data_IF_512905746392
#
_entry.id   IF_512905746392
#
_cell.length_a   1.000
_cell.length_b   1.000
_cell.length_c   1.000
_cell.angle_alpha   90.00
_cell.angle_beta   90.00
_cell.angle_gamma   90.00
#
_symmetry.space_group_name_H-M   'P 1'
#
loop_
_entity.id
_entity.type
_entity.pdbx_description
1 polymer ?
#
# COMPACT_ATOMS: atom_id res chain seq x y z
N UNK A 1 -24.93 -26.90 -17.41
CA UNK A 1 -24.39 -26.07 -17.16
C UNK A 1 -23.10 -25.78 -16.27
N UNK A 2 -21.92 -25.78 -16.77
CA UNK A 2 -21.28 -25.37 -15.47
C UNK A 2 -21.00 -23.98 -14.85
N UNK A 3 -21.24 -23.85 -13.68
CA UNK A 3 -20.96 -22.93 -12.56
C UNK A 3 -19.59 -22.54 -13.00
N UNK A 4 -19.00 -21.47 -12.90
CA UNK A 4 -17.50 -21.03 -13.06
C UNK A 4 -17.44 -20.30 -11.32
N UNK A 5 -16.91 -21.45 -10.73
CA UNK A 5 -16.71 -20.97 -9.08
C UNK A 5 -15.57 -19.88 -9.15
N UNK A 6 -16.31 -18.53 -8.32
CA UNK A 6 -15.34 -17.03 -8.52
C UNK A 6 -14.26 -17.20 -7.42
N UNK A 7 -13.04 -17.73 -7.50
CA UNK A 7 -12.27 -17.39 -6.71
C UNK A 7 -12.30 -16.46 -5.50
N UNK A 8 -11.75 -16.51 -4.34
CA UNK A 8 -11.10 -15.36 -3.56
C UNK A 8 -10.12 -14.59 -4.05
N UNK A 9 -9.22 -15.04 -4.78
CA UNK A 9 -8.30 -14.51 -6.13
C UNK A 9 -8.53 -13.61 -6.38
N UNK A 10 -9.77 -13.83 -7.57
CA UNK A 10 -10.34 -13.24 -8.30
C UNK A 10 -11.02 -11.61 -7.97
N UNK A 11 -12.00 -11.96 -6.59
CA UNK A 11 -12.46 -11.27 -5.63
C UNK A 11 -11.54 -9.95 -5.40
N UNK A 12 -10.23 -10.45 -4.90
CA UNK A 12 -9.13 -9.81 -4.38
C UNK A 12 -8.81 -8.75 -5.18
N UNK A 13 -8.37 -9.43 -6.70
CA UNK A 13 -7.88 -8.69 -7.40
C UNK A 13 -8.96 -7.45 -7.97
N UNK A 14 -10.32 -7.74 -8.12
CA UNK A 14 -11.36 -6.90 -8.18
C UNK A 14 -11.50 -5.65 -7.67
N UNK A 15 -11.39 -5.63 -6.15
CA UNK A 15 -11.38 -5.10 -5.34
C UNK A 15 -9.83 -4.03 -5.25
N UNK A 16 -8.92 -4.78 -5.76
CA UNK A 16 -7.59 -3.81 -5.97
C UNK A 16 -8.15 -2.75 -6.70
N UNK A 17 -8.47 -3.27 -8.09
CA UNK A 17 -8.78 -2.82 -9.50
C UNK A 17 -9.73 -1.18 -9.01
N UNK A 18 -10.59 -1.95 -8.42
CA UNK A 18 -11.62 -0.42 -7.89
C UNK A 18 -10.93 0.33 -7.20
N UNK A 19 -10.02 0.22 -6.45
CA UNK A 19 -9.87 0.81 -5.32
C UNK A 19 -8.40 1.33 -5.92
N UNK A 20 -8.00 1.41 -7.10
CA UNK A 20 -7.11 2.03 -7.91
C UNK A 20 -8.10 2.93 -8.43
N UNK A 21 -8.67 2.71 -9.35
CA UNK A 21 -9.90 3.50 -10.23
C UNK A 21 -10.16 4.62 -9.34
N UNK A 22 -10.58 4.20 -8.18
CA UNK A 22 -11.03 5.29 -7.10
C UNK A 22 -10.01 6.92 -6.29
N UNK A 23 -8.83 5.97 -6.06
CA UNK A 23 -7.57 6.76 -6.35
C UNK A 23 -7.14 7.61 -7.20
N UNK A 24 -7.17 7.23 -8.32
CA UNK A 24 -7.01 8.02 -9.43
C UNK A 24 -8.42 9.10 -9.88
N UNK A 25 -9.43 8.80 -9.46
CA UNK A 25 -10.41 9.53 -9.62
C UNK A 25 -10.70 10.54 -8.93
N UNK A 26 -9.93 9.67 -7.36
CA UNK A 26 -10.11 11.25 -6.26
C UNK A 26 -9.68 12.34 -6.59
N UNK A 27 -10.28 13.95 -6.40
CA UNK A 27 -9.99 15.25 -6.57
C UNK A 27 -8.86 15.72 -6.30
N UNK A 28 -8.10 15.85 -6.75
CA UNK A 28 -6.46 16.36 -6.99
C UNK A 28 -6.48 17.99 -7.17
N UNK A 29 -5.45 18.46 -6.05
CA UNK A 29 -5.13 19.71 -6.22
C UNK A 29 -5.16 20.28 -7.55
N UNK A 30 -5.18 21.41 -8.08
CA UNK A 30 -4.82 22.20 -9.29
C UNK A 30 -5.05 21.20 -10.69
N UNK A 31 -6.09 19.69 -10.64
CA UNK A 31 -5.56 19.09 -11.85
C UNK A 31 -4.71 18.32 -11.94
N UNK A 32 -4.14 18.34 -10.84
CA UNK A 32 -2.11 17.90 -11.00
C UNK A 32 -2.23 16.05 -10.27
N UNK A 33 -1.74 15.12 -11.36
CA UNK A 33 -1.70 13.83 -11.07
C UNK A 33 -0.63 13.74 -10.98
N UNK A 34 -0.86 13.63 -9.14
CA UNK A 34 0.82 13.00 -8.91
C UNK A 34 0.61 11.69 -8.09
N UNK A 35 -0.36 10.68 -8.64
CA UNK A 35 -0.58 9.59 -7.29
C UNK A 35 0.00 8.44 -8.79
N UNK A 36 0.78 7.60 -8.13
CA UNK A 36 1.32 6.43 -8.71
C UNK A 36 0.33 5.28 -8.15
N UNK A 37 0.11 4.19 -8.76
CA UNK A 37 -0.50 3.07 -8.17
C UNK A 37 0.57 1.59 -8.82
N UNK A 38 0.25 0.42 -7.80
CA UNK A 38 0.69 -0.48 -8.45
C UNK A 38 -0.38 -1.87 -8.08
N UNK A 39 -0.54 -3.07 -8.37
CA UNK A 39 -1.32 -3.90 -8.23
C UNK A 39 -0.26 -4.68 -7.84
N UNK A 40 0.46 -5.59 -7.02
CA UNK A 40 0.70 -6.85 -6.67
C UNK A 40 -0.17 -8.06 -6.56
N UNK A 41 0.01 -8.91 -7.71
CA UNK A 41 -1.02 -10.34 -7.61
C UNK A 41 -0.26 -11.55 -7.78
N UNK A 42 0.71 -10.97 -8.42
CA UNK A 42 2.05 -12.63 -8.87
C UNK A 42 3.08 -12.93 -7.53
N UNK A 43 2.73 -14.42 -7.42
CA UNK A 43 3.62 -14.39 -6.05
C UNK A 43 5.24 -14.43 -5.99
N UNK A 44 5.68 -14.09 -7.15
CA UNK A 44 7.12 -13.98 -7.31
C UNK A 44 7.59 -12.15 -6.97
N UNK A 45 6.35 -11.30 -7.35
CA UNK A 45 6.40 -9.80 -7.09
C UNK A 45 6.21 -9.48 -5.47
N UNK A 46 5.04 -10.78 -4.81
CA UNK A 46 5.04 -10.49 -3.20
C UNK A 46 6.18 -10.99 -2.55
N UNK A 47 6.49 -12.02 -2.74
CA UNK A 47 7.71 -13.13 -2.03
C UNK A 47 8.90 -11.96 -2.18
N UNK A 48 9.61 -11.36 -3.93
CA UNK A 48 10.62 -10.04 -3.48
C UNK A 48 10.18 -8.96 -2.14
N UNK A 49 8.75 -8.86 -2.36
CA UNK A 49 8.39 -7.44 -1.58
C UNK A 49 8.77 -7.93 -0.09
N UNK A 50 8.21 -9.26 0.25
CA UNK A 50 8.64 -9.62 1.60
C UNK A 50 9.70 -9.51 2.13
N UNK A 51 10.91 -10.36 1.15
CA UNK A 51 11.98 -10.37 1.15
C UNK A 51 12.70 -9.25 1.44
N UNK A 52 12.20 -8.06 0.41
CA UNK A 52 12.82 -6.44 1.16
C UNK A 52 12.32 -5.94 2.63
N UNK A 53 11.20 -6.50 2.88
CA UNK A 53 10.54 -6.09 4.03
C UNK A 53 11.81 -7.26 5.60
N UNK A 54 11.68 -7.94 4.98
CA UNK A 54 12.77 -8.96 5.85
C UNK A 54 14.28 -8.26 5.75
N UNK A 55 14.48 -8.11 4.93
CA UNK A 55 15.99 -6.83 5.19
C UNK A 55 15.92 -5.73 6.05
N UNK A 56 14.94 -5.04 5.48
CA UNK A 56 14.70 -3.85 6.34
C UNK A 56 14.13 -4.05 7.52
N UNK A 57 14.01 -5.29 8.47
CA UNK A 57 14.08 -4.87 9.78
C UNK A 57 15.18 -5.28 10.54
N UNK A 58 16.14 -5.06 9.98
CA UNK A 58 17.64 -5.08 10.85
C UNK A 58 17.58 -3.65 10.87
N UNK A 59 16.89 -2.86 10.64
CA UNK A 59 17.08 -1.30 10.09
C UNK A 59 16.19 -0.74 10.58
N UNK A 60 14.80 -1.15 10.54
CA UNK A 60 13.77 -0.31 11.11
C UNK A 60 12.59 -0.96 12.35
N UNK A 61 13.36 -2.63 12.90
CA UNK A 61 12.93 -3.26 13.40
C UNK A 61 11.81 -4.68 13.05
N UNK A 62 11.79 -5.55 13.64
CA UNK A 62 11.56 -6.92 13.76
C UNK A 62 10.10 -6.63 13.70
N UNK A 63 9.36 -5.78 13.13
CA UNK A 63 7.86 -5.64 12.92
C UNK A 63 7.95 -5.93 11.52
N UNK A 64 8.76 -5.02 10.94
CA UNK A 64 9.09 -5.61 8.80
C UNK A 64 9.05 -7.10 9.01
N UNK A 65 9.55 -7.90 9.42
CA UNK A 65 10.10 -8.99 9.02
C UNK A 65 8.54 -10.08 9.64
N UNK A 66 7.98 -9.82 10.45
CA UNK A 66 7.10 -10.41 10.67
C UNK A 66 6.09 -9.78 9.93
N UNK A 67 5.62 -8.49 9.11
CA UNK A 67 4.79 -8.48 8.49
C UNK A 67 5.23 -8.55 7.19
N UNK A 68 6.14 -8.69 6.82
CA UNK A 68 7.01 -9.52 5.69
C UNK A 68 6.31 -11.24 5.14
N UNK A 69 5.80 -11.82 6.21
CA UNK A 69 5.42 -12.99 6.40
C UNK A 69 3.44 -12.71 5.69
N UNK A 70 3.14 -11.72 6.02
CA UNK A 70 1.34 -11.44 5.83
C UNK A 70 1.54 -10.89 4.18
N UNK A 71 2.74 -10.37 3.86
CA UNK A 71 2.68 -9.79 2.44
C UNK A 71 2.66 -11.07 1.67
N UNK A 72 3.81 -12.72 1.96
CA UNK A 72 3.90 -13.35 1.40
C UNK A 72 2.56 -14.61 1.04
N UNK A 73 1.92 -14.50 2.06
CA UNK A 73 0.47 -14.96 2.32
C UNK A 73 -0.98 -14.23 0.99
N UNK A 74 -0.47 -13.15 1.03
CA UNK A 74 -1.35 -11.99 0.62
C UNK A 74 -1.82 -12.43 -0.88
N UNK A 75 -2.92 -12.33 -1.32
CA UNK A 75 -3.81 -12.59 -2.59
C UNK A 75 -3.30 -11.49 -3.53
N UNK A 76 -2.99 -10.23 -2.93
CA UNK A 76 -3.41 -9.08 -3.89
C UNK A 76 -2.71 -7.98 -2.93
N UNK A 77 -2.10 -7.09 -3.21
CA UNK A 77 -0.74 -5.96 -2.79
C UNK A 77 -1.38 -4.88 -3.38
N UNK A 78 -2.04 -3.70 -2.90
CA UNK A 78 -2.17 -2.53 -3.88
C UNK A 78 -1.36 -1.72 -2.87
N UNK A 79 -0.41 -0.86 -4.07
CA UNK A 79 0.96 0.35 -3.87
C UNK A 79 0.74 1.34 -4.19
N UNK A 80 -0.13 2.47 -3.28
CA UNK A 80 -0.39 3.60 -3.66
C UNK A 80 0.82 5.21 -3.43
N UNK A 81 1.40 5.74 -4.56
CA UNK A 81 2.39 6.43 -4.17
C UNK A 81 1.87 8.14 -4.36
N UNK A 82 2.50 8.98 -4.27
CA UNK A 82 2.30 10.37 -4.52
C UNK A 82 3.77 11.11 -4.94
N UNK A 83 4.25 11.57 -5.51
CA UNK A 83 5.07 12.84 -5.71
C UNK A 83 5.00 13.96 -4.98
N UNK A 84 5.73 14.85 -4.32
CA UNK A 84 5.32 15.80 -3.55
C UNK A 84 5.19 17.26 -4.99
N UNK A 85 4.19 18.25 -4.85
CA UNK A 85 4.01 18.80 -5.09
C UNK A 85 4.29 20.00 -4.70
N UNK A 86 4.73 21.23 -5.27
CA UNK A 86 4.87 22.35 -4.85
C UNK A 86 3.71 23.05 -5.15
N UNK A 87 2.41 23.53 -4.58
CA UNK A 87 1.20 23.60 -5.43
C UNK A 87 1.51 25.26 -5.54
N UNK A 88 2.49 26.19 -4.82
CA UNK A 88 2.24 27.44 -4.33
C UNK A 88 1.36 28.27 -4.47
N UNK A 89 0.32 27.78 -3.00
CA UNK A 89 -0.54 27.70 -2.56
C UNK A 89 -0.52 28.30 -1.05
N UNK A 90 -1.33 29.49 -0.44
CA UNK A 90 -0.99 30.78 0.69
C UNK A 90 -1.39 29.40 1.65
N UNK A 91 -1.01 28.72 2.30
CA UNK A 91 -1.50 28.25 3.50
C UNK A 91 -2.46 28.92 4.40
N UNK A 92 -3.22 27.86 4.60
CA UNK A 92 -4.54 29.01 5.88
C UNK A 92 -3.63 28.86 6.99
N UNK A 93 -3.65 29.82 7.94
CA UNK A 93 -3.25 30.04 9.15
C UNK A 93 -3.52 28.86 10.04
N UNK A 94 -4.91 28.41 9.95
CA UNK A 94 -5.34 27.51 10.75
C UNK A 94 -4.62 25.90 10.81
N UNK A 95 -3.62 25.79 9.64
CA UNK A 95 -3.32 24.73 9.38
C UNK A 95 -1.85 24.32 9.87
N UNK A 96 -1.74 24.16 11.02
CA UNK A 96 0.15 23.97 11.80
C UNK A 96 0.43 22.34 11.80
N UNK A 97 0.36 21.80 10.91
CA UNK A 97 0.69 20.72 10.36
C UNK A 97 1.72 20.04 10.50
N UNK A 98 2.29 19.54 11.12
CA UNK A 98 3.45 18.70 11.58
C UNK A 98 3.94 17.50 10.14
N UNK A 99 4.68 16.84 10.04
CA UNK A 99 5.11 15.70 9.00
C UNK A 99 4.51 14.70 9.96
N UNK A 100 4.44 14.50 10.86
CA UNK A 100 4.15 13.08 11.69
C UNK A 100 2.66 13.10 12.11
N UNK A 101 1.86 14.42 11.93
CA UNK A 101 0.67 14.47 12.03
C UNK A 101 -0.34 13.90 10.08
N UNK A 102 0.82 14.23 9.43
CA UNK A 102 0.25 14.06 7.94
C UNK A 102 0.29 12.34 7.78
N UNK A 103 1.60 12.01 8.42
CA UNK A 103 2.46 10.77 8.54
C UNK A 103 1.01 9.54 9.10
N UNK A 104 0.58 10.62 10.11
CA UNK A 104 -0.47 9.97 11.31
C UNK A 104 -1.93 9.57 10.52
N UNK A 105 -2.28 10.68 10.15
CA UNK A 105 -3.93 10.56 8.87
C UNK A 105 -3.65 9.70 8.07
N UNK A 106 -2.01 9.27 7.74
CA UNK A 106 -2.30 8.28 6.01
C UNK A 106 -1.70 6.58 6.67
N UNK A 107 -1.77 6.65 7.87
CA UNK A 107 -1.11 5.08 8.67
C UNK A 107 -1.90 3.99 8.51
N UNK A 108 -1.96 3.66 7.15
CA UNK A 108 -2.26 1.93 7.62
C UNK A 108 -1.39 1.78 5.80
N UNK A 109 -0.09 1.42 6.31
CA UNK A 109 1.10 0.56 5.52
C UNK A 109 2.33 1.24 4.93
N UNK A 110 2.34 1.82 5.57
CA UNK A 110 4.37 2.61 5.17
C UNK A 110 4.97 1.90 4.79
N UNK A 111 4.77 1.25 5.83
CA UNK A 111 6.36 -0.07 5.97
C UNK A 111 6.37 -0.55 4.91
N UNK A 112 5.14 -0.84 4.13
CA UNK A 112 5.13 -2.11 2.71
C UNK A 112 4.96 -0.82 1.50
N UNK A 113 5.05 0.40 1.92
CA UNK A 113 5.38 1.55 0.77
C UNK A 113 6.54 2.05 0.74
N UNK A 114 7.44 1.83 1.52
CA UNK A 114 8.84 2.06 1.69
C UNK A 114 9.47 1.20 1.23
N UNK A 115 9.36 -0.60 1.08
CA UNK A 115 9.48 -1.45 0.75
C UNK A 115 9.43 -1.56 -0.77
N UNK A 116 8.18 -0.65 -1.38
CA UNK A 116 7.52 -0.92 -2.76
C UNK A 116 8.82 0.20 -3.64
N UNK A 117 9.22 1.40 -2.52
CA UNK A 117 9.90 2.47 -3.19
C UNK A 117 11.68 2.11 -3.50
N UNK A 118 11.89 1.04 -2.69
CA UNK A 118 13.42 0.37 -2.71
C UNK A 118 13.39 -0.31 -3.43
N UNK A 119 12.58 -1.23 -4.14
CA UNK A 119 12.21 -2.07 -5.37
C UNK A 119 12.12 -1.69 -6.53
N UNK A 120 11.79 -0.64 -6.28
CA UNK A 120 11.79 0.72 -7.83
C UNK A 120 10.49 0.07 -8.60
N UNK A 121 9.71 -0.88 -7.32
CA UNK A 121 7.81 -0.96 -7.99
C UNK A 121 7.32 0.08 -8.40
N UNK A 122 7.27 1.13 -7.28
CA UNK A 122 6.58 2.28 -7.86
C UNK A 122 7.12 3.42 -7.66
N UNK A 123 7.46 4.65 -8.58
CA UNK A 123 8.24 5.81 -8.71
C UNK A 123 7.08 6.95 -8.02
N UNK A 124 7.46 7.05 -6.71
CA UNK A 124 7.01 8.22 -5.47
C UNK A 124 7.84 8.92 -4.61
N UNK A 125 7.27 9.79 -3.84
CA UNK A 125 7.83 10.53 -2.95
C UNK A 125 7.92 9.77 -1.59
N UNK A 126 6.45 9.56 -1.59
CA UNK A 126 5.99 8.79 -0.28
C UNK A 126 4.92 7.83 -0.73
N UNK A 127 5.48 6.65 -0.61
CA UNK A 127 4.48 5.46 -0.62
C UNK A 127 3.39 4.88 0.24
N UNK A 128 2.24 4.33 0.52
CA UNK A 128 1.91 3.18 1.56
C UNK A 128 1.14 2.10 0.87
N UNK A 129 1.08 1.03 1.11
CA UNK A 129 0.14 0.12 0.95
C UNK A 129 -1.19 -0.77 1.31
N UNK A 130 -1.83 -1.18 0.84
CA UNK A 130 -2.90 -2.21 1.25
C UNK A 130 -2.76 -3.64 0.84
N UNK A 131 -2.63 -4.60 1.59
CA UNK A 131 -2.53 -5.82 1.57
C UNK A 131 -3.99 -5.91 1.34
N UNK A 132 -4.47 -7.25 0.38
CA UNK A 132 -5.94 -7.48 0.71
C UNK A 132 -5.61 -9.23 0.59
N UNK A 133 -6.84 -9.64 1.76
CA UNK A 133 -6.77 -11.11 1.47
C UNK A 133 -8.06 -11.16 1.73
N UNK A 134 -8.91 -12.11 1.57
CA UNK A 134 -9.89 -12.68 1.68
C UNK A 134 -10.39 -13.69 1.72
N UNK A 135 -10.01 -14.10 3.39
CA UNK A 135 -10.06 -15.49 3.64
C UNK A 135 -10.98 -15.48 4.81
N UNK A 136 -11.35 -16.55 5.04
CA UNK A 136 -12.64 -16.93 6.20
C UNK A 136 -11.75 -16.30 7.91
N UNK A 137 -10.57 -16.32 8.07
CA UNK A 137 -9.67 -16.09 9.06
C UNK A 137 -8.31 -14.85 8.90
N UNK A 138 -8.53 -13.95 9.38
CA UNK A 138 -7.79 -12.77 8.88
C UNK A 138 -6.27 -12.35 8.95
N UNK A 139 -5.37 -12.88 7.97
CA UNK A 139 -4.01 -13.30 8.08
C UNK A 139 -3.24 -11.43 9.12
N UNK A 140 -4.23 -10.48 9.28
CA UNK A 140 -3.48 -9.54 9.66
C UNK A 140 -4.24 -9.34 11.57
N UNK A 141 -4.56 -10.49 11.98
CA UNK A 141 -4.94 -9.86 13.66
C UNK A 141 -4.35 -11.32 14.35
N UNK A 142 -3.35 -12.17 13.87
CA UNK A 142 -2.60 -12.91 14.68
C UNK A 142 -1.58 -12.02 16.08
N UNK A 143 -2.27 -10.98 16.36
CA UNK A 143 -1.53 -10.27 17.43
C UNK A 143 -1.69 -10.63 18.93
N UNK A 144 -0.69 -11.18 19.19
CA UNK A 144 -0.02 -11.36 20.37
C UNK A 144 0.28 -9.80 21.12
N UNK A 145 -0.60 -9.63 21.82
CA UNK A 145 -0.18 -8.09 22.60
C UNK A 145 0.92 -8.40 23.48
#
# INVERSE_FOLDING_TARGET
MSYKEISFEEIALLTAKLMAASAKTAPKAKGIDNVSIRILYRKDELNKLAEKMEELAVEYGSFYARDAKNIRESDVVVVLGCKITEFNIKQPRIWNINIDEVLSLLNLGIALGVAAQELGLIDADIAMAVPLSIRGKNIFFDRKR
#
